data_IF_380749030488
#
_entry.id   IF_380749030488
#
_cell.length_a   1.000
_cell.length_b   1.000
_cell.length_c   1.000
_cell.angle_alpha   90.00
_cell.angle_beta   90.00
_cell.angle_gamma   90.00
#
_symmetry.space_group_name_H-M   'P 1'
#
loop_
_entity.id
_entity.type
_entity.pdbx_description
1 polymer ?
#
# COMPACT_ATOMS: atom_id res chain seq x y z
N UNK A 1 27.75 -4.21 -2.53
CA UNK A 1 26.71 -3.57 -3.42
C UNK A 1 25.27 -4.56 -2.71
N UNK A 2 24.60 -3.78 -2.43
CA UNK A 2 23.49 -4.50 -2.07
C UNK A 2 22.99 -5.48 -3.20
N UNK A 3 21.94 -6.60 -3.18
CA UNK A 3 21.90 -7.38 -4.21
C UNK A 3 20.25 -7.19 -4.66
N UNK A 4 19.56 -5.76 -4.79
CA UNK A 4 18.44 -6.28 -5.40
C UNK A 4 17.75 -7.32 -5.95
N UNK A 5 18.54 -7.66 -6.79
CA UNK A 5 17.61 -8.74 -7.67
C UNK A 5 17.16 -9.71 -6.40
N UNK A 6 17.30 -9.64 -5.51
CA UNK A 6 16.41 -10.50 -4.71
C UNK A 6 14.91 -10.06 -4.12
N UNK A 7 14.89 -8.71 -4.32
CA UNK A 7 13.87 -8.01 -3.97
C UNK A 7 12.93 -7.61 -5.26
N UNK A 8 11.59 -7.60 -5.20
CA UNK A 8 10.85 -7.45 -6.06
C UNK A 8 10.61 -5.92 -5.98
N UNK A 9 10.32 -5.15 -6.97
CA UNK A 9 10.41 -3.51 -7.19
C UNK A 9 8.31 -3.70 -6.74
N UNK A 10 8.26 -3.01 -6.02
CA UNK A 10 6.89 -2.63 -5.36
C UNK A 10 6.61 -0.68 -5.34
N UNK A 11 5.59 -0.75 -5.53
CA UNK A 11 5.06 0.41 -4.67
C UNK A 11 3.32 0.18 -3.71
N UNK A 12 3.65 1.19 -2.70
CA UNK A 12 2.60 1.26 -1.81
C UNK A 12 2.06 2.96 -1.77
N UNK A 13 0.58 2.86 -1.46
CA UNK A 13 0.17 4.08 -1.64
C UNK A 13 -0.43 4.18 -0.13
N UNK A 14 -0.29 5.37 0.57
CA UNK A 14 -1.02 6.07 1.42
C UNK A 14 -2.23 6.96 1.09
N UNK A 15 -3.66 6.55 0.76
CA UNK A 15 -4.46 7.62 0.54
C UNK A 15 -5.44 7.87 2.00
N UNK A 16 -5.46 9.42 2.14
CA UNK A 16 -6.00 9.65 2.91
C UNK A 16 -7.07 10.79 3.34
N UNK A 17 -7.97 10.87 3.82
CA UNK A 17 -9.33 11.78 3.35
C UNK A 17 -9.52 13.18 4.51
N UNK A 18 -10.22 13.74 4.05
CA UNK A 18 -10.55 14.79 5.05
C UNK A 18 -10.07 15.24 7.02
N UNK A 19 -10.73 13.95 7.32
CA UNK A 19 -10.80 13.41 8.68
C UNK A 19 -9.29 13.26 8.98
N UNK A 20 -8.21 12.92 8.30
CA UNK A 20 -6.54 12.30 8.02
C UNK A 20 -6.87 10.65 8.38
N UNK A 21 -8.47 10.00 7.99
CA UNK A 21 -8.62 8.59 8.08
C UNK A 21 -7.47 8.23 6.88
N UNK A 22 -7.13 6.79 6.84
CA UNK A 22 -6.50 5.89 5.70
C UNK A 22 -7.02 5.14 5.29
N UNK A 23 -6.90 5.23 4.02
CA UNK A 23 -8.07 3.80 3.29
C UNK A 23 -6.77 2.67 3.45
N UNK A 24 -7.95 1.49 3.87
CA UNK A 24 -7.24 0.37 4.08
C UNK A 24 -8.23 -0.83 3.37
N UNK A 25 -7.77 -1.79 2.84
CA UNK A 25 -8.73 -3.38 2.06
C UNK A 25 -8.12 -4.36 3.23
N UNK A 26 -9.16 -5.47 3.44
CA UNK A 26 -8.89 -6.87 3.53
C UNK A 26 -8.69 -7.37 2.33
N UNK A 27 -7.73 -8.36 2.78
CA UNK A 27 -7.34 -9.30 1.83
C UNK A 27 -8.25 -10.43 1.40
N UNK A 28 -8.64 -10.90 0.65
CA UNK A 28 -9.35 -11.82 0.03
C UNK A 28 -8.96 -13.27 0.28
N UNK A 29 -7.63 -13.63 0.52
CA UNK A 29 -6.76 -14.66 0.56
C UNK A 29 -6.18 -14.50 2.14
N UNK A 30 -6.81 -14.29 3.32
CA UNK A 30 -6.53 -13.63 4.51
C UNK A 30 -7.67 -14.11 5.42
N UNK A 31 -8.40 -14.87 6.14
CA UNK A 31 -9.13 -14.90 7.30
C UNK A 31 -9.24 -14.16 8.52
N UNK A 32 -7.90 -13.79 9.13
CA UNK A 32 -7.25 -13.54 10.14
C UNK A 32 -7.71 -11.62 10.34
N UNK A 33 -7.86 -11.38 11.43
CA UNK A 33 -7.86 -10.05 11.91
C UNK A 33 -6.75 -9.38 11.24
N UNK A 34 -5.39 -9.58 11.05
CA UNK A 34 -4.59 -9.04 10.62
C UNK A 34 -4.58 -8.89 9.45
N UNK A 35 -5.38 -9.55 8.42
CA UNK A 35 -5.33 -9.01 7.38
C UNK A 35 -6.13 -7.66 6.56
N UNK A 36 -6.06 -6.74 7.02
CA UNK A 36 -5.87 -5.40 6.28
C UNK A 36 -4.59 -4.83 6.03
N UNK A 37 -4.40 -3.96 4.63
CA UNK A 37 -3.47 -3.34 4.66
C UNK A 37 -3.60 -1.90 3.47
N UNK A 38 -2.48 -1.45 3.27
CA UNK A 38 -2.79 -0.46 2.30
C UNK A 38 -2.52 -0.83 1.16
N UNK A 39 -2.93 -0.12 -0.45
CA UNK A 39 -2.65 -0.67 -1.13
C UNK A 39 -1.67 -0.95 -1.82
N UNK A 40 -0.71 -1.32 -2.47
CA UNK A 40 0.44 -2.02 -2.92
C UNK A 40 0.36 -2.96 -4.41
N UNK A 41 1.31 -2.53 -5.34
CA UNK A 41 1.19 -3.96 -6.08
C UNK A 41 2.95 -3.24 -6.91
N UNK A 42 3.03 -4.78 -7.79
CA UNK A 42 4.08 -4.18 -8.87
C UNK A 42 4.51 -3.24 -9.54
N UNK A 43 5.59 -2.97 -10.22
CA UNK A 43 6.19 -2.10 -10.77
C UNK A 43 6.24 -2.64 -12.20
N UNK A 44 5.90 -1.97 -13.31
CA UNK A 44 5.67 -2.72 -14.67
C UNK A 44 7.29 -2.29 -15.24
N UNK A 45 7.51 -3.22 -16.21
CA UNK A 45 8.89 -2.48 -17.22
C UNK A 45 8.78 -1.16 -17.41
N UNK A 46 9.42 -0.41 -17.25
CA UNK A 46 9.58 1.07 -17.35
C UNK A 46 8.46 1.59 -17.41
N UNK A 47 7.64 1.64 -16.19
CA UNK A 47 6.77 2.32 -15.75
C UNK A 47 7.18 2.99 -14.61
N UNK A 48 7.18 4.13 -14.54
CA UNK A 48 7.64 4.75 -13.75
C UNK A 48 6.82 4.65 -12.13
N UNK A 49 7.50 4.74 -11.21
CA UNK A 49 6.84 4.42 -9.88
C UNK A 49 5.49 5.06 -9.39
N UNK A 50 5.35 6.54 -9.33
CA UNK A 50 4.35 7.14 -9.69
C UNK A 50 3.16 6.72 -9.82
N UNK A 51 3.48 6.68 -11.43
CA UNK A 51 2.62 6.00 -12.54
C UNK A 51 2.07 5.10 -11.62
N UNK A 52 2.95 4.10 -11.41
CA UNK A 52 2.24 2.60 -11.03
C UNK A 52 1.54 2.75 -9.78
N UNK A 53 2.22 3.59 -8.64
CA UNK A 53 1.09 3.69 -7.35
C UNK A 53 -0.20 4.01 -7.81
N UNK A 54 -0.35 5.09 -8.72
CA UNK A 54 -1.79 5.70 -8.98
C UNK A 54 -2.75 4.36 -9.46
N UNK A 55 -2.05 3.86 -10.55
CA UNK A 55 -2.72 2.35 -11.74
C UNK A 55 -3.27 1.56 -10.37
N UNK A 56 -2.00 1.40 -9.00
CA UNK A 56 -2.59 0.09 -8.31
C UNK A 56 -3.47 0.54 -7.41
N UNK A 57 -3.79 1.81 -7.54
CA UNK A 57 -5.05 2.45 -6.24
C UNK A 57 -6.12 2.18 -7.20
N UNK A 58 -6.41 2.33 -8.48
CA UNK A 58 -7.58 2.43 -9.25
C UNK A 58 -7.78 1.12 -9.24
N UNK A 59 -6.71 0.10 -9.87
CA UNK A 59 -6.84 -1.38 -9.90
C UNK A 59 -7.60 -1.80 -8.45
N UNK A 60 -7.27 -1.34 -7.67
CA UNK A 60 -7.35 -2.42 -5.95
C UNK A 60 -8.64 -1.68 -5.42
N UNK A 61 -8.95 0.05 -5.73
CA UNK A 61 -9.74 0.55 -4.80
C UNK A 61 -11.05 1.37 -6.10
N UNK A 62 -10.69 1.52 -7.32
CA UNK A 62 -11.78 2.62 -8.22
C UNK A 62 -11.30 3.40 -7.68
N UNK A 63 -10.26 4.14 -7.07
CA UNK A 63 -10.16 5.82 -6.78
C UNK A 63 -9.36 6.08 -8.18
N UNK A 64 -10.33 7.56 -8.24
CA UNK A 64 -9.33 8.45 -9.30
C UNK A 64 -9.32 9.36 -8.57
N UNK A 65 -10.26 10.24 -7.77
CA UNK A 65 -10.06 11.31 -7.13
C UNK A 65 -9.22 11.77 -6.03
N UNK A 66 -7.70 11.27 -6.64
CA UNK A 66 -6.63 11.81 -5.53
C UNK A 66 -5.80 12.45 -6.46
N UNK A 67 -5.02 13.42 -5.21
CA UNK A 67 -3.95 14.27 -5.28
C UNK A 67 -2.44 13.70 -4.83
N UNK A 68 -2.02 13.86 -5.72
CA UNK A 68 -0.36 13.93 -4.87
C UNK A 68 0.14 14.58 -4.24
N UNK A 69 0.86 14.27 -2.91
CA UNK A 69 0.79 15.17 -1.58
C UNK A 69 2.75 14.77 -1.51
N UNK A 70 2.90 13.84 -1.16
CA UNK A 70 4.03 13.48 -1.33
C UNK A 70 4.94 12.10 -1.35
N UNK A 71 6.28 11.74 -0.93
CA UNK A 71 6.98 10.24 -2.00
C UNK A 71 7.46 10.21 -0.53
N UNK A 72 8.52 9.10 -0.54
CA UNK A 72 9.50 9.01 0.25
C UNK A 72 10.49 8.14 -0.87
N UNK A 73 11.69 8.82 -1.22
CA UNK A 73 12.58 8.89 -1.99
C UNK A 73 13.74 7.97 -1.70
N UNK A 74 13.41 6.65 -0.94
CA UNK A 74 14.34 5.60 -0.79
C UNK A 74 13.41 4.39 -0.89
N UNK A 75 14.13 3.14 -1.31
CA UNK A 75 13.58 1.95 -1.17
C UNK A 75 13.26 1.27 -0.05
N UNK A 76 12.22 1.03 0.16
CA UNK A 76 12.15 0.04 1.95
C UNK A 76 12.21 -1.13 2.01
N UNK A 77 12.97 -1.76 1.91
CA UNK A 77 13.13 -3.49 2.08
C UNK A 77 12.08 -4.39 2.94
N UNK A 78 12.02 -5.04 2.85
CA UNK A 78 11.23 -6.22 3.97
C UNK A 78 11.35 -7.54 2.95
N UNK A 79 11.99 -8.82 3.86
CA UNK A 79 12.01 -10.08 3.54
C UNK A 79 10.49 -10.45 3.96
N UNK A 80 9.94 -11.45 3.42
CA UNK A 80 9.00 -12.03 3.34
C UNK A 80 9.12 -13.10 4.23
N UNK A 81 8.67 -13.66 5.19
CA UNK A 81 8.90 -15.20 5.65
C UNK A 81 9.11 -16.25 5.01
N UNK A 82 9.92 -17.23 5.30
CA UNK A 82 10.77 -17.90 4.03
C UNK A 82 9.08 -18.66 3.88
N UNK A 83 8.21 -19.18 4.63
CA UNK A 83 7.60 -20.18 4.19
C UNK A 83 6.17 -19.79 2.91
N UNK A 84 6.35 -18.41 2.64
CA UNK A 84 5.94 -17.56 2.04
C UNK A 84 6.70 -17.13 0.75
N UNK A 85 8.01 -17.20 0.88
CA UNK A 85 8.82 -16.29 -0.15
C UNK A 85 8.79 -17.78 -1.01
N UNK A 86 9.01 -19.02 -0.99
CA UNK A 86 8.73 -20.15 -1.65
C UNK A 86 7.94 -20.36 -2.55
N UNK A 87 6.44 -19.88 -2.13
CA UNK A 87 5.53 -19.74 -3.00
C UNK A 87 5.08 -18.65 -4.03
N UNK A 88 5.86 -17.48 -3.48
CA UNK A 88 5.59 -16.36 -4.01
C UNK A 88 6.41 -16.76 -5.39
N UNK A 89 5.71 -15.83 -6.81
CA UNK A 89 6.40 -15.65 -7.93
C UNK A 89 7.54 -16.77 -8.20
N UNK A 90 7.44 -17.92 -7.78
CA UNK A 90 8.08 -19.50 -8.15
C UNK A 90 9.29 -19.36 -7.24
N UNK A 91 9.34 -18.54 -6.07
CA UNK A 91 10.90 -18.33 -5.31
C UNK A 91 11.96 -17.73 -5.90
N UNK A 92 11.59 -16.71 -6.70
CA UNK A 92 12.63 -15.72 -7.35
C UNK A 92 13.16 -15.05 -6.38
N UNK A 93 12.15 -14.22 -5.83
CA UNK A 93 12.54 -13.22 -4.54
C UNK A 93 12.24 -13.60 -3.31
N UNK A 94 13.37 -12.69 -2.47
CA UNK A 94 13.17 -13.19 -0.99
C UNK A 94 12.51 -12.26 -0.62
N UNK A 95 11.45 -11.34 -1.26
CA UNK A 95 11.06 -10.13 -0.63
C UNK A 95 10.70 -9.04 -1.56
N UNK A 96 10.47 -7.98 -0.75
CA UNK A 96 10.18 -7.02 -2.19
C UNK A 96 10.59 -5.45 -1.41
N UNK A 97 10.91 -4.81 -2.26
CA UNK A 97 11.50 -3.27 -2.23
C UNK A 97 10.65 -2.05 -2.71
N UNK A 98 9.95 -0.79 -1.84
CA UNK A 98 8.74 -0.60 -2.32
C UNK A 98 9.08 1.08 -2.09
N UNK A 99 8.74 1.76 -3.10
CA UNK A 99 8.13 3.23 -2.90
C UNK A 99 6.63 3.58 -2.62
N UNK A 100 7.25 4.63 -1.64
CA UNK A 100 5.87 4.56 -0.70
C UNK A 100 5.14 6.11 -1.41
N UNK A 101 3.98 6.27 -1.91
CA UNK A 101 3.82 7.59 -2.20
C UNK A 101 2.06 8.19 -0.99
N UNK A 102 1.79 9.20 -0.88
CA UNK A 102 1.24 9.82 -0.20
C UNK A 102 0.25 10.46 -1.02
N UNK A 103 -1.49 10.73 -0.71
CA UNK A 103 -2.65 10.71 -1.99
C UNK A 103 -3.54 11.20 -0.70
N UNK A 104 -4.18 12.51 -1.35
CA UNK A 104 -4.74 12.80 -0.57
C UNK A 104 -6.57 12.98 -1.57
N UNK A 105 -7.29 11.73 -1.03
CA UNK A 105 -8.66 11.39 -1.43
C UNK A 105 -9.62 12.55 -1.76
N UNK A 106 -9.83 13.08 -2.65
CA UNK A 106 -11.11 14.84 -2.81
C UNK A 106 -12.42 14.25 -3.30
N UNK A 107 -12.26 12.88 -3.35
CA UNK A 107 -13.83 12.36 -3.52
C UNK A 107 -14.59 11.84 -2.81
N UNK A 108 -15.99 11.79 -2.87
CA UNK A 108 -16.54 10.70 -2.32
C UNK A 108 -16.45 9.02 -2.37
N UNK A 109 -16.90 8.95 -0.59
CA UNK A 109 -17.01 7.13 -1.02
C UNK A 109 -17.66 6.20 -1.91
N UNK A 110 -18.45 7.01 -2.49
CA UNK A 110 -19.96 6.11 -3.70
C UNK A 110 -18.54 5.86 -5.12
N UNK A 111 -17.01 6.28 -5.33
CA UNK A 111 -16.13 6.08 -6.09
C UNK A 111 -15.41 4.55 -5.48
N UNK A 112 -15.61 3.99 -4.55
CA UNK A 112 -14.72 2.78 -4.07
C UNK A 112 -15.63 1.69 -4.70
N UNK A 113 -14.94 1.04 -5.57
CA UNK A 113 -15.05 -0.32 -6.05
C UNK A 113 -13.75 -0.91 -6.07
N UNK A 114 -13.97 -2.20 -4.94
CA UNK A 114 -13.06 -2.85 -4.93
C UNK A 114 -13.12 -4.28 -5.84
N UNK A 115 -13.82 -4.23 -7.01
CA UNK A 115 -14.35 -5.10 -7.86
C UNK A 115 -13.77 -4.89 -9.29
N UNK A 116 -13.10 -3.59 -9.30
CA UNK A 116 -12.49 -3.29 -10.78
C UNK A 116 -11.63 -4.77 -11.62
N UNK A 117 -10.94 -5.19 -10.58
CA UNK A 117 -9.63 -6.14 -11.16
C UNK A 117 -10.53 -7.41 -11.51
N UNK A 118 -10.37 -8.60 -12.44
CA UNK A 118 -11.14 -9.47 -12.28
C UNK A 118 -10.89 -10.94 -11.24
N UNK A 119 -9.74 -10.01 -10.62
CA UNK A 119 -9.34 -10.72 -9.65
C UNK A 119 -9.14 -9.62 -8.09
N UNK A 120 -10.12 -9.60 -7.69
CA UNK A 120 -9.82 -8.45 -6.39
C UNK A 120 -8.70 -8.99 -5.87
N UNK A 121 -7.94 -7.81 -5.09
CA UNK A 121 -7.33 -8.28 -4.17
C UNK A 121 -7.89 -8.00 -2.41
N UNK A 122 -9.05 -6.96 -2.39
CA UNK A 122 -9.87 -7.01 -1.13
C UNK A 122 -11.38 -7.51 -0.99
N UNK A 123 -11.69 -7.90 -0.14
CA UNK A 123 -13.50 -8.33 0.30
C UNK A 123 -13.88 -7.47 0.53
N UNK A 124 -13.37 -6.40 1.24
CA UNK A 124 -13.62 -5.36 2.18
C UNK A 124 -12.74 -4.27 1.99
N UNK A 125 -13.15 -3.31 2.62
CA UNK A 125 -12.35 -1.71 2.98
C UNK A 125 -12.77 -0.76 3.76
N UNK A 126 -12.15 -0.13 4.70
CA UNK A 126 -12.71 1.07 5.30
C UNK A 126 -11.50 2.01 5.38
N UNK A 127 -11.93 3.17 5.78
CA UNK A 127 -11.05 4.23 6.31
C UNK A 127 -10.81 3.91 7.68
N UNK A 128 -9.75 4.09 8.38
CA UNK A 128 -9.17 3.52 9.48
C UNK A 128 -7.75 4.25 10.46
N UNK A 129 -7.70 4.71 11.48
CA UNK A 129 -6.36 5.55 11.75
C UNK A 129 -5.52 4.59 12.24
N UNK A 130 -4.18 5.21 12.55
CA UNK A 130 -2.85 4.71 12.30
C UNK A 130 -3.13 3.42 13.53
N UNK A 131 -3.28 3.81 14.56
CA UNK A 131 -3.18 2.67 15.64
C UNK A 131 -4.18 1.55 15.16
N UNK A 132 -5.55 1.69 15.10
CA UNK A 132 -6.17 0.60 14.07
C UNK A 132 -5.13 -0.17 13.16
N UNK A 133 -4.74 0.35 12.29
CA UNK A 133 -3.92 -0.19 10.93
C UNK A 133 -2.85 -0.88 11.75
N UNK A 134 -1.73 -0.25 12.10
CA UNK A 134 -1.43 -0.81 13.28
C UNK A 134 -0.70 -2.61 13.63
N UNK A 135 -2.40 -2.20 14.26
CA UNK A 135 -2.75 -3.46 15.31
C UNK A 135 -3.37 -5.02 14.12
N UNK A 136 -3.94 -3.79 13.51
CA UNK A 136 -4.11 -5.34 12.25
C UNK A 136 -3.73 -5.32 10.63
N UNK A 137 -2.37 -5.30 10.78
CA UNK A 137 -1.70 -5.84 9.83
C UNK A 137 -0.68 -6.76 10.15
N UNK A 138 -0.78 -7.13 9.04
CA UNK A 138 0.53 -8.51 9.36
C UNK A 138 1.40 -7.96 9.60
N UNK A 139 2.02 -8.76 10.59
CA UNK A 139 3.69 -8.59 11.72
C UNK A 139 4.74 -8.34 10.62
N UNK A 140 5.03 -8.52 9.04
CA UNK A 140 6.16 -8.21 8.87
C UNK A 140 6.18 -6.66 8.23
N UNK A 141 4.92 -6.37 8.11
CA UNK A 141 4.51 -5.67 7.51
C UNK A 141 4.47 -4.25 8.76
N UNK A 142 4.46 -4.65 9.93
CA UNK A 142 3.88 -3.24 11.24
C UNK A 142 5.21 -2.60 11.28
N UNK A 143 6.36 -2.98 11.15
CA UNK A 143 7.65 -1.84 10.68
C UNK A 143 8.01 -0.52 9.54
N UNK A 144 7.12 -1.28 8.61
CA UNK A 144 7.01 -0.54 7.44
C UNK A 144 6.07 0.14 7.53
N UNK A 145 4.70 0.13 7.77
CA UNK A 145 3.99 0.69 8.28
C UNK A 145 3.96 2.18 9.41
N UNK A 146 4.71 1.97 10.19
CA UNK A 146 5.27 2.89 11.51
C UNK A 146 6.50 3.81 10.88
N UNK A 147 7.48 3.20 9.99
CA UNK A 147 7.89 3.78 9.03
C UNK A 147 7.75 5.24 7.99
N UNK A 148 6.77 4.38 7.64
CA UNK A 148 6.11 5.58 6.33
C UNK A 148 4.95 6.43 7.23
N UNK A 149 4.04 6.15 8.12
CA UNK A 149 3.58 6.84 8.94
C UNK A 149 3.63 7.95 9.65
N UNK A 150 5.28 7.95 10.12
CA UNK A 150 5.98 8.39 10.92
C UNK A 150 6.69 9.74 9.63
N UNK A 151 6.94 9.16 8.62
CA UNK A 151 7.33 10.35 7.50
C UNK A 151 6.42 10.90 7.00
N UNK A 152 5.14 10.53 6.67
CA UNK A 152 3.97 11.04 5.89
C UNK A 152 2.67 11.93 6.73
N UNK A 153 3.51 11.81 8.49
CA UNK A 153 2.13 12.56 9.15
C UNK A 153 2.39 14.27 8.95
N UNK A 154 3.43 14.68 9.08
CA UNK A 154 3.82 16.15 9.12
C UNK A 154 2.84 16.78 7.67
N UNK A 155 2.89 16.07 6.34
CA UNK A 155 2.57 16.45 5.23
C UNK A 155 0.67 16.11 5.21
N UNK A 156 0.56 15.60 6.02
CA UNK A 156 -1.12 14.86 6.21
C UNK A 156 -1.62 16.10 6.68
N UNK A 157 -1.38 16.74 7.89
CA UNK A 157 -1.58 17.64 8.94
C UNK A 157 -1.57 19.15 8.36
N UNK A 158 -0.12 19.38 7.12
CA UNK A 158 -0.15 20.23 6.48
C UNK A 158 -1.37 20.20 5.43
N UNK A 159 -1.55 19.68 4.90
CA UNK A 159 -2.59 19.39 3.94
C UNK A 159 -4.05 19.56 3.96
N UNK A 160 -4.20 19.26 5.61
CA UNK A 160 -5.59 19.49 5.92
C UNK A 160 -5.64 20.73 6.77
N UNK A 161 -5.12 21.56 7.04
CA UNK A 161 -4.65 22.93 7.63
C UNK A 161 -5.14 24.15 6.25
#
# INVERSE_FOLDING_TARGET
MANTDKYRPNVGAVIFNKNADIWIGKRVDISSNSSWQMPQGGIDINEPSLEAAVREVYEETGIKSIKHVSFIDKWIKYKLPANIAVNKWNGKYDGQMQKWYLFYFYGNDSEVNINIDKNPEFSDWKWADKKYIEKNVTDFRKNIYKTVFKKFSINIITTLN
#
